data_IF_529611698848
#
_entry.id   IF_529611698848
#
_cell.length_a   1.000
_cell.length_b   1.000
_cell.length_c   1.000
_cell.angle_alpha   90.00
_cell.angle_beta   90.00
_cell.angle_gamma   90.00
#
_symmetry.space_group_name_H-M   'P 1'
#
loop_
_entity.id
_entity.type
_entity.pdbx_description
1 polymer ?
#
# COMPACT_ATOMS: atom_id res chain seq x y z
N UNK A 1 -33.49 -32.06 -24.18
CA UNK A 1 -32.37 -31.62 -24.44
C UNK A 1 -31.71 -31.49 -22.69
N UNK A 2 -30.78 -31.71 -22.46
CA UNK A 2 -29.63 -31.74 -21.98
C UNK A 2 -29.04 -30.80 -20.83
N UNK A 3 -29.97 -30.14 -19.64
CA UNK A 3 -30.18 -29.05 -18.96
C UNK A 3 -28.38 -29.33 -18.18
N UNK A 4 -27.79 -28.48 -18.09
CA UNK A 4 -26.72 -28.64 -17.08
C UNK A 4 -26.91 -28.06 -15.55
N UNK A 5 -27.09 -28.73 -15.11
CA UNK A 5 -27.14 -28.43 -12.97
C UNK A 5 -25.69 -28.39 -12.72
N UNK A 6 -25.75 -27.63 -12.39
CA UNK A 6 -24.61 -27.11 -11.26
C UNK A 6 -25.49 -27.83 -9.82
N UNK A 7 -23.79 -28.78 -9.51
CA UNK A 7 -24.30 -28.82 -7.61
C UNK A 7 -24.58 -27.73 -7.17
N UNK A 8 -24.89 -27.19 -5.57
CA UNK A 8 -24.69 -26.28 -5.14
C UNK A 8 -23.45 -25.88 -4.58
N UNK A 9 -22.80 -26.52 -4.22
CA UNK A 9 -21.36 -26.73 -4.12
C UNK A 9 -20.68 -26.49 -5.06
N UNK A 10 -20.55 -26.58 -6.26
CA UNK A 10 -19.92 -26.06 -7.37
C UNK A 10 -20.61 -24.71 -8.09
N UNK A 11 -21.74 -24.54 -7.70
CA UNK A 11 -21.92 -23.20 -7.96
C UNK A 11 -21.43 -21.81 -6.89
N UNK A 12 -21.40 -22.50 -5.72
CA UNK A 12 -20.65 -21.72 -4.39
C UNK A 12 -19.19 -21.32 -4.74
N UNK A 13 -18.41 -22.47 -4.67
CA UNK A 13 -17.26 -22.72 -5.90
C UNK A 13 -16.78 -21.10 -6.67
N UNK A 14 -17.98 -21.04 -8.09
CA UNK A 14 -17.99 -20.43 -9.05
C UNK A 14 -17.96 -18.96 -8.29
N UNK A 15 -19.22 -18.91 -7.74
CA UNK A 15 -19.52 -17.42 -6.86
C UNK A 15 -18.05 -17.07 -5.86
N UNK A 16 -17.72 -17.54 -5.39
CA UNK A 16 -16.16 -17.34 -4.29
C UNK A 16 -15.38 -17.07 -4.94
N UNK A 17 -15.07 -17.20 -6.25
CA UNK A 17 -13.99 -17.22 -7.36
C UNK A 17 -13.96 -15.95 -7.66
N UNK A 18 -15.50 -15.45 -8.52
CA UNK A 18 -16.15 -14.29 -8.99
C UNK A 18 -16.00 -13.03 -8.13
N UNK A 19 -15.96 -13.03 -6.66
CA UNK A 19 -16.39 -12.31 -5.65
C UNK A 19 -14.22 -12.06 -5.49
N UNK A 20 -13.68 -12.91 -5.34
CA UNK A 20 -12.07 -12.61 -5.07
C UNK A 20 -11.95 -11.92 -6.63
N UNK A 21 -11.84 -12.07 -7.81
CA UNK A 21 -11.56 -11.53 -8.65
C UNK A 21 -12.56 -10.04 -9.06
N UNK A 22 -13.61 -9.75 -8.92
CA UNK A 22 -13.85 -8.77 -8.03
C UNK A 22 -12.81 -7.79 -7.38
N UNK A 23 -12.78 -8.02 -6.01
CA UNK A 23 -11.81 -7.52 -5.11
C UNK A 23 -10.94 -7.28 -5.08
N UNK A 24 -10.10 -8.02 -6.28
CA UNK A 24 -8.44 -8.08 -7.14
C UNK A 24 -8.69 -7.28 -7.96
N UNK A 25 -9.76 -6.83 -8.58
CA UNK A 25 -10.01 -5.87 -9.57
C UNK A 25 -10.06 -4.54 -8.54
N UNK A 26 -11.34 -4.35 -7.86
CA UNK A 26 -11.37 -3.32 -6.92
C UNK A 26 -10.77 -2.79 -6.41
N UNK A 27 -9.68 -3.79 -5.52
CA UNK A 27 -7.89 -3.30 -5.15
C UNK A 27 -7.16 -2.50 -6.21
N UNK A 28 -6.82 -3.16 -7.27
CA UNK A 28 -5.80 -2.53 -8.39
C UNK A 28 -6.45 -1.21 -9.27
N UNK A 29 -8.04 -1.07 -9.33
CA UNK A 29 -8.39 0.56 -9.38
C UNK A 29 -7.99 1.85 -8.50
N UNK A 30 -8.82 1.11 -6.98
CA UNK A 30 -8.07 2.01 -5.66
C UNK A 30 -7.07 1.89 -5.30
N UNK A 31 -6.41 1.36 -5.63
CA UNK A 31 -4.92 1.34 -5.06
C UNK A 31 -3.96 2.56 -5.98
N UNK A 32 -3.91 3.58 -5.02
CA UNK A 32 -2.75 4.92 -5.48
C UNK A 32 -1.37 4.76 -4.52
N UNK A 33 -1.26 4.16 -3.87
CA UNK A 33 -0.01 3.80 -3.45
C UNK A 33 0.76 2.50 -3.15
N UNK A 34 0.30 1.40 -4.37
CA UNK A 34 1.15 0.17 -4.50
C UNK A 34 1.34 0.82 -6.12
N UNK A 35 2.63 -0.11 -6.60
CA UNK A 35 3.29 -0.20 -7.86
C UNK A 35 2.14 -0.75 -8.45
N UNK A 36 1.56 -0.34 -10.01
CA UNK A 36 0.49 -1.19 -10.75
C UNK A 36 0.65 -3.06 -11.14
N UNK A 37 2.13 -2.66 -11.81
CA UNK A 37 2.93 -4.01 -12.82
C UNK A 37 3.28 -4.52 -11.56
N UNK A 38 3.58 -4.49 -10.64
CA UNK A 38 3.58 -5.25 -9.00
C UNK A 38 2.13 -6.21 -8.61
N UNK A 39 1.27 -5.20 -8.65
CA UNK A 39 -0.57 -5.75 -8.76
C UNK A 39 -0.62 -6.29 -8.90
N UNK A 40 -0.38 -6.82 -11.01
CA UNK A 40 -0.64 -7.58 -11.64
C UNK A 40 -0.15 -8.75 -11.48
N UNK A 41 1.37 -8.69 -11.70
CA UNK A 41 2.07 -9.20 -11.38
C UNK A 41 2.03 -11.18 -10.36
N UNK A 42 1.52 -9.88 -8.88
CA UNK A 42 1.23 -10.31 -7.81
C UNK A 42 -0.17 -11.13 -7.86
N UNK A 43 -1.20 -10.87 -8.74
CA UNK A 43 -2.41 -11.40 -9.18
C UNK A 43 -2.41 -12.25 -9.50
N UNK A 44 -1.43 -12.85 -10.53
CA UNK A 44 -1.58 -13.58 -11.36
C UNK A 44 -0.26 -14.94 -11.05
N UNK A 45 0.28 -14.35 -9.67
CA UNK A 45 0.57 -15.52 -9.06
C UNK A 45 2.47 -15.33 -8.75
N UNK A 46 2.57 -14.49 -9.42
CA UNK A 46 4.12 -14.22 -9.20
C UNK A 46 4.30 -13.60 -7.24
N UNK A 47 5.41 -13.99 -6.73
CA UNK A 47 6.38 -14.07 -5.66
C UNK A 47 7.01 -12.85 -5.43
N UNK A 48 6.32 -11.77 -4.59
CA UNK A 48 7.84 -10.54 -4.05
C UNK A 48 8.13 -9.72 -5.49
N UNK A 49 7.10 -9.45 -6.46
CA UNK A 49 7.34 -8.75 -7.58
C UNK A 49 8.08 -7.39 -7.59
N UNK A 50 8.93 -6.90 -8.13
CA UNK A 50 9.86 -5.67 -8.37
C UNK A 50 8.75 -4.29 -8.44
N UNK A 51 9.00 -3.75 -8.13
CA UNK A 51 8.34 -2.36 -8.64
C UNK A 51 9.12 -2.01 -10.04
N UNK A 52 7.92 -1.66 -10.87
CA UNK A 52 8.19 -1.29 -12.33
C UNK A 52 9.01 -0.11 -12.44
N UNK A 53 8.71 1.02 -11.21
CA UNK A 53 9.47 2.35 -11.98
C UNK A 53 8.64 3.31 -12.67
N UNK A 54 8.01 2.48 -13.54
CA UNK A 54 7.15 3.81 -15.00
C UNK A 54 5.90 3.71 -14.53
N UNK A 55 5.24 3.08 -13.68
CA UNK A 55 3.44 3.49 -13.61
C UNK A 55 3.66 5.22 -12.81
N UNK A 56 2.23 5.40 -12.60
CA UNK A 56 1.98 6.87 -11.89
C UNK A 56 2.26 6.46 -10.46
N UNK A 57 1.68 5.65 -9.92
CA UNK A 57 2.46 5.56 -8.62
C UNK A 57 4.04 5.35 -7.96
N UNK A 58 4.92 4.67 -9.26
CA UNK A 58 6.15 5.09 -9.53
C UNK A 58 6.77 6.12 -9.70
N UNK A 59 6.20 7.23 -10.37
CA UNK A 59 6.19 8.11 -11.12
C UNK A 59 6.01 9.13 -9.76
N UNK A 60 5.51 9.25 -9.27
CA UNK A 60 5.02 10.57 -7.89
C UNK A 60 6.10 10.26 -7.11
N UNK A 61 6.54 8.53 -7.08
CA UNK A 61 7.23 8.82 -5.43
C UNK A 61 8.67 9.02 -6.03
N UNK A 62 9.00 9.12 -7.25
CA UNK A 62 10.10 9.35 -8.25
C UNK A 62 10.53 11.01 -7.94
N UNK A 63 9.11 11.89 -7.97
CA UNK A 63 9.24 13.11 -7.92
C UNK A 63 9.61 14.01 -6.33
N UNK A 64 9.87 12.58 -5.27
CA UNK A 64 10.38 13.32 -3.92
C UNK A 64 12.03 12.90 -4.01
N UNK A 65 12.52 12.99 -4.91
CA UNK A 65 13.58 12.95 -4.72
C UNK A 65 14.27 11.63 -4.54
N UNK A 66 14.05 11.07 -4.33
CA UNK A 66 14.56 9.44 -3.16
C UNK A 66 14.63 8.29 -3.85
N UNK A 67 15.56 7.88 -3.93
CA UNK A 67 15.84 6.11 -4.33
C UNK A 67 14.77 5.17 -4.20
N UNK A 68 14.14 4.23 -4.98
CA UNK A 68 13.32 3.18 -4.50
C UNK A 68 13.76 2.57 -3.01
N UNK A 69 15.02 3.01 -2.62
CA UNK A 69 15.55 1.48 -1.41
C UNK A 69 15.62 3.10 -0.16
N UNK A 70 15.62 3.93 -0.19
CA UNK A 70 15.52 4.92 0.69
C UNK A 70 13.70 4.96 1.37
N UNK A 71 13.07 5.07 0.38
CA UNK A 71 12.03 5.50 0.41
C UNK A 71 11.12 4.09 0.82
N UNK A 72 11.38 2.79 0.97
CA UNK A 72 11.55 1.41 0.97
C UNK A 72 11.82 1.58 2.70
N UNK A 73 13.02 2.11 2.73
CA UNK A 73 13.41 1.79 4.06
C UNK A 73 12.67 2.49 5.07
N UNK A 74 12.59 4.03 4.96
CA UNK A 74 11.86 5.13 5.65
C UNK A 74 10.47 4.88 6.05
N UNK A 75 9.66 4.16 4.98
CA UNK A 75 8.49 3.65 5.23
C UNK A 75 8.52 2.45 6.19
N UNK A 76 9.06 2.05 5.94
CA UNK A 76 9.36 0.19 6.86
C UNK A 76 9.29 0.92 7.89
N UNK A 77 10.44 1.76 8.31
CA UNK A 77 10.99 2.16 9.33
C UNK A 77 9.15 3.00 10.46
N UNK A 78 9.12 3.76 9.44
CA UNK A 78 7.63 4.52 10.01
C UNK A 78 6.41 3.37 10.49
N UNK A 79 6.44 2.56 9.63
CA UNK A 79 5.31 1.47 9.97
C UNK A 79 5.63 0.79 11.34
N UNK A 80 7.09 0.44 11.03
CA UNK A 80 7.45 -0.28 12.89
C UNK A 80 7.22 0.97 13.86
N UNK A 81 7.62 2.02 13.46
CA UNK A 81 7.51 2.79 14.79
C UNK A 81 5.78 2.92 15.12
N UNK A 82 5.30 3.20 14.23
CA UNK A 82 3.64 3.88 14.57
C UNK A 82 2.87 2.79 14.71
N UNK A 83 3.12 1.71 14.58
CA UNK A 83 2.71 0.50 15.24
C UNK A 83 2.62 0.10 16.30
N UNK A 84 3.23 0.43 17.05
CA UNK A 84 3.67 0.76 18.31
C UNK A 84 3.12 1.73 19.43
N UNK A 85 3.27 2.95 19.15
CA UNK A 85 2.34 4.26 19.74
C UNK A 85 2.26 5.68 18.74
N UNK A 86 1.52 6.29 18.31
CA UNK A 86 1.12 7.94 17.76
C UNK A 86 2.54 8.48 17.77
N UNK A 87 3.17 8.91 17.31
CA UNK A 87 4.16 9.73 17.54
C UNK A 87 3.99 11.37 16.57
N UNK A 88 4.71 12.69 17.04
CA UNK A 88 4.61 13.70 16.68
C UNK A 88 5.93 13.77 15.79
N UNK A 89 5.50 13.92 14.60
CA UNK A 89 6.55 14.45 13.26
C UNK A 89 8.28 14.62 13.71
N UNK A 90 7.77 15.68 14.73
CA UNK A 90 9.59 16.21 14.47
C UNK A 90 10.27 14.90 15.50
N UNK A 91 9.79 13.73 16.36
CA UNK A 91 10.28 12.89 17.29
C UNK A 91 10.64 11.50 15.62
N UNK A 92 9.65 11.47 14.87
CA UNK A 92 9.79 10.86 13.53
C UNK A 92 11.10 11.07 12.75
N UNK A 93 11.76 12.37 12.56
CA UNK A 93 12.48 12.95 11.71
C UNK A 93 13.87 12.51 12.11
N UNK A 94 13.43 12.76 13.74
CA UNK A 94 14.64 12.73 14.50
C UNK A 94 15.74 11.08 14.96
N UNK A 95 13.94 10.55 15.04
CA UNK A 95 14.46 8.95 15.71
C UNK A 95 15.32 7.86 14.29
N UNK A 96 14.82 8.11 12.91
CA UNK A 96 15.48 8.23 11.47
C UNK A 96 16.67 8.08 11.35
N UNK A 97 17.32 7.11 10.97
CA UNK A 97 18.50 7.29 10.26
C UNK A 97 18.83 7.84 9.00
N UNK A 98 17.81 8.87 8.52
CA UNK A 98 17.69 9.19 6.95
C UNK A 98 17.44 10.91 7.53
N UNK A 99 18.19 11.92 6.07
CA UNK A 99 17.62 13.26 6.54
C UNK A 99 16.70 13.43 6.83
N UNK A 100 16.40 14.65 7.28
CA UNK A 100 14.79 14.86 8.15
C UNK A 100 14.29 15.57 6.66
N UNK A 101 14.43 16.24 6.17
CA UNK A 101 14.12 16.28 4.65
C UNK A 101 13.61 15.12 3.67
N UNK A 102 14.00 14.25 3.66
CA UNK A 102 13.41 13.24 3.25
C UNK A 102 12.48 12.21 4.18
N UNK A 103 12.84 12.27 5.36
CA UNK A 103 11.73 11.21 6.00
C UNK A 103 10.54 12.33 5.89
N UNK A 104 10.85 13.73 5.77
CA UNK A 104 9.19 14.53 6.04
C UNK A 104 8.66 14.07 4.73
N UNK A 105 9.60 14.24 3.30
CA UNK A 105 9.07 13.94 2.46
C UNK A 105 7.96 12.28 2.49
N UNK A 106 8.83 11.89 2.79
CA UNK A 106 7.53 10.38 2.72
C UNK A 106 6.64 10.76 3.65
N UNK A 107 6.84 11.25 4.62
CA UNK A 107 5.92 11.44 5.80
C UNK A 107 4.49 12.29 5.08
N UNK A 108 4.85 13.00 4.39
CA UNK A 108 3.68 14.33 3.55
C UNK A 108 3.40 13.23 2.36
N UNK A 109 4.06 12.27 1.91
CA UNK A 109 3.66 11.58 1.01
C UNK A 109 2.76 10.63 1.34
N UNK A 110 2.47 10.13 2.51
CA UNK A 110 2.19 9.03 3.35
C UNK A 110 0.83 9.61 3.54
N UNK A 111 0.81 11.04 4.29
CA UNK A 111 -0.18 11.94 4.80
C UNK A 111 -1.52 12.37 3.26
N UNK A 112 -0.48 12.64 2.41
CA UNK A 112 -1.29 12.72 0.91
C UNK A 112 -2.27 11.32 0.34
N UNK A 113 -1.61 10.02 0.47
CA UNK A 113 -2.45 9.02 0.39
C UNK A 113 -3.23 8.78 1.71
N UNK A 114 -3.36 9.37 2.77
CA UNK A 114 -4.08 8.91 3.87
C UNK A 114 -3.54 7.68 4.17
N UNK A 115 -2.55 7.43 4.33
CA UNK A 115 -2.05 6.29 4.75
C UNK A 115 -1.82 5.96 6.31
N UNK A 116 -1.44 6.98 6.54
CA UNK A 116 -0.72 8.17 8.00
C UNK A 116 -2.24 8.83 8.52
N UNK A 117 -2.51 9.64 9.35
CA UNK A 117 -3.24 10.66 9.99
C UNK A 117 -2.66 11.01 11.27
N UNK A 118 -3.11 12.23 11.21
CA UNK A 118 -3.30 13.12 12.10
C UNK A 118 -4.29 12.34 13.42
N UNK A 119 -3.67 12.63 14.83
CA UNK A 119 -4.55 12.38 16.48
C UNK A 119 -4.98 13.59 16.46
N UNK A 120 -5.98 13.99 17.38
CA UNK A 120 -6.33 14.90 18.30
C UNK A 120 -4.98 16.03 18.80
N UNK A 121 -3.77 15.54 19.11
CA UNK A 121 -2.72 15.20 20.09
C UNK A 121 -1.85 16.29 19.41
N UNK A 122 -2.11 16.06 18.00
CA UNK A 122 -1.04 16.10 16.54
C UNK A 122 -0.02 15.40 16.54
N UNK A 123 -0.41 13.52 16.93
CA UNK A 123 0.67 12.90 16.36
C UNK A 123 0.25 11.92 15.77
N UNK A 124 1.24 11.55 14.53
CA UNK A 124 1.14 10.64 13.37
C UNK A 124 0.31 9.39 13.98
N UNK A 125 -0.13 8.52 13.08
CA UNK A 125 -0.46 7.21 13.22
C UNK A 125 -0.92 6.47 12.05
N UNK A 126 -0.75 5.29 12.08
CA UNK A 126 -1.15 3.95 10.68
C UNK A 126 -2.70 3.96 10.98
N UNK A 127 -3.06 4.19 9.58
CA UNK A 127 -5.27 4.62 9.11
C UNK A 127 -4.87 3.06 9.50
N UNK A 128 -6.11 2.49 10.30
CA UNK A 128 -6.16 1.16 10.22
C UNK A 128 -6.93 0.80 8.96
N UNK A 129 -6.86 0.02 8.17
CA UNK A 129 -7.69 -0.64 7.47
C UNK A 129 -9.10 -1.03 7.89
N UNK A 130 -10.16 0.03 7.68
CA UNK A 130 -11.74 -0.37 8.10
C UNK A 130 -11.89 -2.29 7.69
#
# INVERSE_FOLDING_TARGET
EKSVIFSPENYNKRKQKFIEKIEGVIKYAYSDTKCRSQMLRAYFGEKDPDRCGECDVCKDRNELGLSRYEFDMINEQLKYILQDQPKPLIELTKMLAFPEDKTASVIRWLLDHEKIVYNAQNCLLWKRKK
#
